data_IF_081444226026
#
_entry.id   IF_081444226026
#
_cell.length_a   1.000
_cell.length_b   1.000
_cell.length_c   1.000
_cell.angle_alpha   90.00
_cell.angle_beta   90.00
_cell.angle_gamma   90.00
#
_symmetry.space_group_name_H-M   'P 1'
#
loop_
_entity.id
_entity.type
_entity.pdbx_description
1 polymer ?
#
# COMPACT_ATOMS: atom_id res chain seq x y z
N UNK A 1 -9.59 8.88 -13.22
CA UNK A 1 -10.21 8.68 -11.74
C UNK A 1 -9.80 7.06 -10.95
N UNK A 2 -9.75 5.66 -11.80
CA UNK A 2 -9.30 4.72 -11.03
C UNK A 2 -7.95 4.64 -10.29
N UNK A 3 -6.85 5.42 -10.86
CA UNK A 3 -5.40 5.96 -10.64
C UNK A 3 -5.55 6.39 -8.83
N UNK A 4 -6.99 6.88 -8.51
CA UNK A 4 -7.14 7.93 -6.69
C UNK A 4 -6.78 6.30 -6.13
N UNK A 5 -7.88 5.43 -6.78
CA UNK A 5 -8.14 3.88 -5.90
C UNK A 5 -6.53 3.28 -5.86
N UNK A 6 -6.20 2.84 -7.02
CA UNK A 6 -4.75 2.34 -7.07
C UNK A 6 -3.66 2.88 -6.39
N UNK A 7 -3.58 3.90 -6.64
CA UNK A 7 -2.61 4.81 -5.59
C UNK A 7 -2.87 4.76 -4.26
N UNK A 8 -4.10 5.33 -3.52
CA UNK A 8 -4.34 4.86 -2.52
C UNK A 8 -3.35 3.42 -1.60
N UNK A 9 -4.50 2.31 -2.50
CA UNK A 9 -4.22 1.14 -2.20
C UNK A 9 -2.59 0.45 -2.02
N UNK A 10 -1.64 1.67 -3.16
CA UNK A 10 -0.10 0.84 -3.08
C UNK A 10 -0.09 1.64 -1.92
N UNK A 11 -0.24 3.02 -1.72
CA UNK A 11 0.23 3.89 -0.02
C UNK A 11 -0.05 2.62 0.62
N UNK A 12 -1.62 2.70 1.44
CA UNK A 12 -1.85 1.57 2.16
C UNK A 12 -0.95 0.62 2.31
N UNK A 13 -0.15 -0.37 1.19
CA UNK A 13 0.89 -1.44 1.28
C UNK A 13 2.01 -1.14 1.75
N UNK A 14 2.40 -0.22 1.76
CA UNK A 14 3.85 0.64 1.51
C UNK A 14 4.02 0.98 3.34
N UNK A 15 2.21 1.51 3.77
CA UNK A 15 2.12 2.57 5.37
C UNK A 15 1.88 0.81 5.98
N UNK A 16 1.78 0.25 5.98
CA UNK A 16 1.34 -0.92 6.84
C UNK A 16 2.46 -1.83 6.95
N UNK A 17 3.76 -2.17 5.59
CA UNK A 17 5.07 -2.76 5.73
C UNK A 17 5.78 -2.22 6.53
N UNK A 18 5.69 -0.80 6.49
CA UNK A 18 6.63 0.08 7.49
C UNK A 18 6.30 0.13 8.91
N UNK A 19 4.83 0.05 9.37
CA UNK A 19 4.26 0.41 10.35
C UNK A 19 4.68 -1.05 10.98
N UNK A 20 4.28 -2.58 10.79
CA UNK A 20 4.54 -3.51 11.13
C UNK A 20 6.03 -4.08 11.38
N UNK A 21 6.94 -2.71 10.65
CA UNK A 21 8.90 -3.08 10.89
C UNK A 21 9.08 -4.13 9.45
N UNK A 22 8.32 -4.93 8.55
CA UNK A 22 9.26 -5.93 7.83
C UNK A 22 10.63 -5.26 7.10
N UNK A 23 11.18 -6.54 7.17
CA UNK A 23 12.41 -5.89 6.87
C UNK A 23 12.45 -5.52 5.30
N UNK A 24 13.44 -4.69 5.16
CA UNK A 24 13.47 -3.90 3.89
C UNK A 24 12.15 -3.11 3.49
N UNK A 25 11.67 -2.88 4.29
CA UNK A 25 9.69 -1.99 4.31
C UNK A 25 10.47 -0.91 4.16
N UNK A 26 11.45 -0.11 4.54
CA UNK A 26 12.03 1.36 4.60
C UNK A 26 13.03 1.40 3.62
N UNK A 27 13.64 0.42 3.56
CA UNK A 27 14.60 0.46 2.44
C UNK A 27 14.01 0.39 0.33
N UNK A 28 13.01 -0.66 0.37
CA UNK A 28 12.26 -0.70 -0.53
C UNK A 28 11.33 1.02 -0.96
N UNK A 29 11.13 1.57 0.34
CA UNK A 29 9.96 3.17 -0.06
C UNK A 29 11.02 3.88 -0.70
N UNK A 30 12.27 3.59 0.23
CA UNK A 30 13.21 5.02 -0.54
C UNK A 30 13.49 4.59 -2.04
N UNK A 31 13.76 3.46 -1.80
CA UNK A 31 14.17 2.99 -3.41
C UNK A 31 13.40 3.52 -4.72
N UNK A 32 11.38 3.33 -4.33
CA UNK A 32 9.96 3.89 -4.81
C UNK A 32 10.61 5.47 -5.17
N UNK A 33 10.77 5.94 -4.30
CA UNK A 33 11.08 7.70 -4.07
C UNK A 33 12.04 8.26 -4.99
N UNK A 34 13.26 7.27 -4.79
CA UNK A 34 14.46 8.11 -5.80
C UNK A 34 14.03 7.54 -7.40
N UNK A 35 13.34 6.39 -7.16
CA UNK A 35 12.82 5.62 -8.89
C UNK A 35 12.15 7.14 -9.49
N UNK A 36 11.41 8.10 -9.32
CA UNK A 36 10.83 9.14 -9.64
C UNK A 36 9.79 8.99 -11.41
N UNK A 37 10.48 9.03 -12.04
CA UNK A 37 9.96 8.42 -13.21
C UNK A 37 10.45 7.36 -14.08
N UNK A 38 11.53 7.25 -13.86
CA UNK A 38 12.60 6.39 -14.76
C UNK A 38 11.98 5.63 -15.19
N UNK A 39 10.78 4.82 -15.52
CA UNK A 39 10.42 3.48 -15.77
C UNK A 39 8.87 3.03 -15.59
N UNK A 40 7.68 2.24 -15.98
CA UNK A 40 6.29 2.23 -15.76
C UNK A 40 5.61 2.41 -14.16
N UNK A 41 4.97 2.99 -14.05
CA UNK A 41 4.80 3.09 -12.67
C UNK A 41 3.98 1.53 -11.96
N UNK A 42 3.88 0.90 -13.15
CA UNK A 42 3.51 -0.39 -12.16
C UNK A 42 4.67 -1.29 -11.92
N UNK A 43 6.01 -1.47 -13.06
CA UNK A 43 6.91 -2.38 -12.26
C UNK A 43 7.74 -1.23 -10.70
N UNK A 44 8.06 -0.24 -10.94
CA UNK A 44 8.53 0.20 -10.13
C UNK A 44 7.61 0.37 -8.95
N UNK A 45 5.85 0.53 -8.79
CA UNK A 45 5.60 -0.48 -7.54
C UNK A 45 6.11 -2.04 -7.09
N UNK A 46 6.19 -2.26 -8.53
CA UNK A 46 6.54 -4.06 -8.20
C UNK A 46 8.01 -4.45 -7.88
N UNK A 47 8.74 -3.73 -8.16
CA UNK A 47 9.98 -3.45 -7.57
C UNK A 47 10.44 -3.05 -5.97
N UNK A 48 9.38 -2.13 -5.98
CA UNK A 48 9.32 -1.58 -4.24
C UNK A 48 8.30 -2.77 -3.31
N UNK A 49 8.00 -3.76 -4.11
CA UNK A 49 7.51 -5.00 -3.40
C UNK A 49 5.90 -4.20 -3.43
N UNK A 50 4.74 -4.16 -4.34
CA UNK A 50 3.55 -3.94 -4.25
C UNK A 50 3.17 -4.03 -5.81
N UNK A 51 2.64 -5.30 -5.73
CA UNK A 51 2.37 -5.72 -7.07
C UNK A 51 0.73 -5.56 -7.33
N UNK A 52 1.25 -4.77 -8.37
CA UNK A 52 -0.51 -3.93 -8.90
C UNK A 52 -1.28 -4.93 -9.79
N UNK A 53 -0.77 -5.82 -10.00
CA UNK A 53 -1.02 -7.02 -11.21
C UNK A 53 -1.99 -7.48 -10.49
N UNK A 54 -2.15 -8.13 -9.51
CA UNK A 54 -2.98 -9.03 -8.28
C UNK A 54 -3.77 -8.57 -7.07
N UNK A 55 -4.83 -8.64 -7.03
CA UNK A 55 -6.02 -8.29 -6.81
C UNK A 55 -5.25 -7.59 -4.25
N UNK A 56 -4.46 -8.74 -4.18
CA UNK A 56 -3.84 -8.37 -3.02
C UNK A 56 -3.84 -7.30 -2.25
N UNK A 57 -3.41 -5.61 -2.91
CA UNK A 57 -3.37 -4.47 -2.82
C UNK A 57 -4.58 -4.06 -2.52
N UNK A 58 -5.55 -4.06 -2.98
CA UNK A 58 -7.17 -3.75 -3.01
C UNK A 58 -7.77 -4.85 -1.81
N UNK A 59 -7.57 -5.93 -2.27
CA UNK A 59 -8.14 -6.96 -0.58
C UNK A 59 -7.28 -6.15 0.21
N UNK A 60 -6.07 -6.29 0.58
CA UNK A 60 -5.09 -5.70 1.49
C UNK A 60 -5.86 -4.38 2.54
N UNK A 61 -6.28 -3.35 1.04
CA UNK A 61 -7.19 -2.17 2.10
C UNK A 61 -8.61 -1.88 2.16
N UNK A 62 -8.84 -3.21 1.68
CA UNK A 62 -10.64 -3.37 2.40
C UNK A 62 -10.35 -3.82 3.40
N UNK A 63 -9.41 -4.87 3.74
CA UNK A 63 -9.38 -5.58 4.84
C UNK A 63 -9.22 -4.55 6.19
N UNK A 64 -8.10 -3.48 6.20
CA UNK A 64 -7.55 -2.13 6.31
C UNK A 64 -8.87 -1.40 6.63
N UNK A 65 -10.08 -1.44 5.93
CA UNK A 65 -11.19 -0.25 5.83
C UNK A 65 -12.03 -1.13 7.29
N UNK A 66 -12.27 -2.16 7.05
CA UNK A 66 -13.19 -3.00 7.76
C UNK A 66 -12.47 -3.28 9.06
N UNK A 67 -11.35 -3.14 9.41
CA UNK A 67 -10.57 -2.93 10.87
C UNK A 67 -11.21 -1.85 11.52
N UNK A 68 -10.81 -0.70 10.19
CA UNK A 68 -11.18 0.73 11.04
C UNK A 68 -12.64 0.66 11.49
N UNK A 69 -13.62 0.23 10.62
CA UNK A 69 -14.86 0.14 10.98
C UNK A 69 -15.33 -0.57 12.19
N UNK A 70 -14.84 -1.80 12.34
CA UNK A 70 -14.62 -2.58 13.78
C UNK A 70 -14.16 -1.62 15.32
N UNK A 71 -12.89 -1.09 14.55
CA UNK A 71 -12.24 0.25 16.17
C UNK A 71 -13.31 0.87 16.15
N UNK A 72 -14.10 1.71 14.96
CA UNK A 72 -15.36 2.76 15.38
C UNK A 72 -16.33 2.21 16.01
N UNK A 73 -17.07 0.84 15.94
CA UNK A 73 -18.27 0.10 16.02
C UNK A 73 -18.00 0.03 17.73
N UNK A 74 -16.46 0.06 18.32
CA UNK A 74 -16.05 -0.60 19.38
C UNK A 74 -16.28 0.71 20.42
N UNK A 75 -15.70 1.95 19.48
CA UNK A 75 -15.52 3.19 20.70
C UNK A 75 -17.06 4.13 20.70
N UNK A 76 -18.16 3.73 20.00
CA UNK A 76 -19.55 4.05 19.58
C UNK A 76 -20.28 3.25 20.49
N UNK A 77 -20.01 2.30 21.17
CA UNK A 77 -21.36 1.17 21.62
C UNK A 77 -20.62 0.97 23.44
#
# INVERSE_FOLDING_TARGET
VYQYATGYAAASAFAKSILEGKEEAVPKYIEFLKSGGSDYPIEILKKAGVDMTTSKPLEATIDRFNELLDMLEKEIN
#
